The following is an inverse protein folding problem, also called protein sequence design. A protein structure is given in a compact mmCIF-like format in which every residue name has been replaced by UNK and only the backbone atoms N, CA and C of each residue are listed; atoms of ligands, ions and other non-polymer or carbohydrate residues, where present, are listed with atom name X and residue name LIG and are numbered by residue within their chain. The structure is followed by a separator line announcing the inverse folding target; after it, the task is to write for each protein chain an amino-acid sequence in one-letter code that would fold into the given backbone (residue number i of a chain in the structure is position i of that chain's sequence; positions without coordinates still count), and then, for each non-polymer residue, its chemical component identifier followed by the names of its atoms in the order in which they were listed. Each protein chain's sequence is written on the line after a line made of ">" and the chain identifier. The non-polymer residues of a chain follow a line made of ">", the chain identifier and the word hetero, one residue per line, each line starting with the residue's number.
data_IF_302489466666
#
_entry.id   IF_302489466666
#
_cell.length_a   1.000
_cell.length_b   1.000
_cell.length_c   1.000
_cell.angle_alpha   90.00
_cell.angle_beta   90.00
_cell.angle_gamma   90.00
#
_symmetry.space_group_name_H-M   'P 1'
#
loop_
_entity.id
_entity.type
_entity.pdbx_description
1 polymer ?
#
# COMPACT_ATOMS: atom_id res chain seq x y z
N UNK A 1 -11.22 9.02 8.29
CA UNK A 1 -9.95 8.14 8.61
C UNK A 1 -10.29 6.46 7.50
N UNK A 2 -11.57 6.35 7.37
CA UNK A 2 -11.82 4.93 6.77
C UNK A 2 -11.80 5.08 4.99
N UNK A 3 -12.57 6.02 4.90
CA UNK A 3 -12.57 6.50 3.47
C UNK A 3 -11.31 6.96 2.26
N UNK A 4 -10.25 7.17 3.21
CA UNK A 4 -8.94 7.18 2.87
C UNK A 4 -8.47 6.39 2.84
N UNK A 5 -8.43 5.24 3.41
CA UNK A 5 -7.86 4.16 3.67
C UNK A 5 -8.49 2.96 2.50
N UNK A 6 -9.72 3.35 2.40
CA UNK A 6 -10.85 2.45 1.12
C UNK A 6 -10.14 2.86 -0.39
N UNK A 7 -9.64 3.94 -0.32
CA UNK A 7 -9.67 4.57 -1.32
C UNK A 7 -8.08 4.49 -1.74
N UNK A 8 -7.16 3.88 -0.69
CA UNK A 8 -5.90 4.10 -0.85
C UNK A 8 -5.26 3.02 -1.83
N UNK A 9 -5.37 1.94 -1.91
CA UNK A 9 -5.44 0.58 -2.53
C UNK A 9 -5.48 1.17 -4.23
N UNK A 10 -6.67 1.55 -4.83
CA UNK A 10 -6.86 1.85 -6.26
C UNK A 10 -5.97 2.68 -6.59
N UNK A 11 -6.13 3.86 -5.88
CA UNK A 11 -5.85 5.65 -6.07
C UNK A 11 -3.56 5.42 -6.32
N UNK A 12 -3.05 4.20 -5.18
CA UNK A 12 -1.32 4.51 -5.00
C UNK A 12 -1.18 3.22 -5.59
N UNK A 13 -1.86 1.75 -6.19
CA UNK A 13 -1.27 0.58 -6.91
C UNK A 13 -0.33 0.91 -7.79
N UNK A 14 -0.54 1.57 -8.54
CA UNK A 14 -0.31 2.13 -10.01
C UNK A 14 0.65 2.84 -10.11
N UNK A 15 1.30 3.45 -8.93
CA UNK A 15 2.07 4.18 -8.75
C UNK A 15 3.50 3.70 -8.25
N UNK A 16 3.01 2.32 -7.72
CA UNK A 16 4.33 1.74 -7.11
C UNK A 16 5.17 1.32 -8.24
N UNK A 17 6.46 1.06 -8.30
CA UNK A 17 7.48 0.14 -9.07
C UNK A 17 7.81 -0.56 -8.18
N UNK A 18 7.70 -1.54 -8.05
CA UNK A 18 8.46 -2.99 -7.23
C UNK A 18 9.20 -3.69 -8.40
N UNK A 19 10.62 -3.72 -7.70
CA UNK A 19 11.48 -4.00 -8.22
C UNK A 19 11.46 -5.81 -8.26
N UNK A 20 11.78 -6.30 -9.46
CA UNK A 20 11.61 -7.78 -9.93
C UNK A 20 12.29 -8.90 -8.74
N UNK A 21 12.97 -8.05 -7.72
CA UNK A 21 13.70 -8.92 -6.75
C UNK A 21 12.64 -9.18 -5.74
N UNK A 22 12.02 -8.08 -5.09
CA UNK A 22 11.06 -8.08 -4.34
C UNK A 22 10.01 -8.72 -4.86
N UNK A 23 9.40 -8.52 -5.79
CA UNK A 23 8.07 -9.51 -6.88
C UNK A 23 8.64 -10.73 -6.68
N UNK A 24 9.83 -11.11 -6.64
CA UNK A 24 9.90 -13.02 -6.78
C UNK A 24 9.83 -13.40 -5.31
N UNK A 25 9.88 -12.21 -4.57
CA UNK A 25 9.58 -12.51 -2.84
C UNK A 25 7.99 -12.71 -2.17
N UNK A 26 7.62 -11.95 -3.52
CA UNK A 26 6.09 -12.07 -3.40
C UNK A 26 5.38 -10.77 -2.51
N UNK A 27 6.40 -9.47 -2.79
CA UNK A 27 6.00 -8.40 -2.26
C UNK A 27 4.97 -7.61 -3.44
N UNK A 28 3.64 -7.42 -3.32
CA UNK A 28 2.83 -6.77 -4.26
C UNK A 28 2.77 -5.45 -4.10
N UNK A 29 2.34 -4.36 -4.58
CA UNK A 29 1.76 -3.12 -4.37
C UNK A 29 1.09 -2.61 -3.21
N UNK A 30 -0.34 -3.63 -2.92
CA UNK A 30 -1.12 -3.85 -2.55
C UNK A 30 -0.68 -4.17 -1.03
N UNK A 31 0.28 -4.93 -1.06
CA UNK A 31 0.98 -5.59 0.79
C UNK A 31 1.94 -4.14 0.67
N UNK A 32 2.61 -3.88 0.27
CA UNK A 32 3.53 -1.87 0.56
C UNK A 32 2.14 -1.46 1.12
N UNK A 33 1.71 -0.72 0.44
CA UNK A 33 0.29 0.07 0.69
C UNK A 33 -0.35 -0.37 2.20
N UNK A 34 -0.80 -1.75 2.45
CA UNK A 34 -1.09 -1.88 3.75
C UNK A 34 -0.10 -2.16 4.75
N UNK A 35 0.73 -2.58 4.79
CA UNK A 35 2.04 -2.11 5.54
C UNK A 35 2.22 -0.63 5.75
N UNK A 36 2.27 0.49 5.05
CA UNK A 36 2.39 1.70 5.36
C UNK A 36 1.21 2.33 5.67
N UNK A 37 0.04 1.78 5.46
CA UNK A 37 -1.52 2.18 6.62
C UNK A 37 -0.93 2.01 7.90
N UNK A 38 -0.59 0.88 7.97
CA UNK A 38 -0.37 0.22 9.51
C UNK A 38 0.54 1.30 10.00
N UNK A 39 1.50 1.64 9.57
CA UNK A 39 2.41 2.42 10.61
C UNK A 39 2.16 3.73 11.09
N UNK A 40 0.96 4.84 9.82
CA UNK A 40 0.65 5.64 10.20
C UNK A 40 -0.31 5.68 11.13
N UNK A 41 -0.63 6.22 12.69
CA UNK A 41 -1.78 6.54 13.38
C UNK A 41 -2.79 7.18 12.55
N UNK A 42 -3.65 6.76 12.89
CA UNK A 42 -4.81 7.71 12.05
C UNK A 42 -5.50 8.69 13.57
N UNK A 43 -5.65 9.94 12.91
CA UNK A 43 -6.22 11.03 13.62
C UNK A 43 -8.03 10.23 13.77
N UNK A 44 -8.18 10.96 15.77
CA UNK A 44 -9.40 10.53 15.83
C UNK A 44 -10.57 11.59 15.22
#
# INVERSE_FOLDING_TARGET
>A
PDDVKAVAKPALRHRLQIRAEAALEGLTADRVIDNLLATVPAPR
#
